data_IF_845287779740
#
_entry.id   IF_845287779740
#
_cell.length_a   1.000
_cell.length_b   1.000
_cell.length_c   1.000
_cell.angle_alpha   90.00
_cell.angle_beta   90.00
_cell.angle_gamma   90.00
#
_symmetry.space_group_name_H-M   'P 1'
#
loop_
_entity.id
_entity.type
_entity.pdbx_description
1 polymer ?
#
# COMPACT_ATOMS: atom_id res chain seq x y z
N UNK A 1 35.63 4.16 5.84
CA UNK A 1 36.81 4.19 6.69
C UNK A 1 35.93 5.75 7.42
N UNK A 2 36.31 6.08 8.60
CA UNK A 2 35.57 7.27 8.97
C UNK A 2 36.63 8.62 9.00
N UNK A 3 36.22 9.89 8.75
CA UNK A 3 36.56 11.31 8.22
C UNK A 3 36.87 12.27 9.08
N UNK A 4 37.53 12.70 9.40
CA UNK A 4 38.49 13.93 10.35
C UNK A 4 38.02 14.83 10.26
N UNK A 5 37.33 15.58 10.61
CA UNK A 5 37.71 17.38 10.24
C UNK A 5 38.85 17.77 11.11
N UNK A 6 39.98 18.33 11.26
CA UNK A 6 40.25 19.12 12.07
C UNK A 6 41.17 20.57 12.18
N UNK A 7 41.13 20.95 13.24
CA UNK A 7 41.72 22.28 12.88
C UNK A 7 43.03 22.22 13.66
N UNK A 8 44.05 22.86 13.02
CA UNK A 8 45.32 22.71 13.64
C UNK A 8 45.92 24.01 13.16
N UNK A 9 46.59 24.03 14.19
CA UNK A 9 47.45 25.75 14.07
C UNK A 9 48.84 24.89 13.38
N UNK A 10 49.71 26.25 12.25
CA UNK A 10 50.43 25.77 12.07
C UNK A 10 51.60 26.74 13.29
N UNK A 11 53.07 26.42 12.81
CA UNK A 11 54.11 26.72 13.49
C UNK A 11 54.53 28.54 13.21
N UNK A 12 53.42 29.31 12.42
CA UNK A 12 53.36 30.90 12.56
C UNK A 12 51.86 31.28 13.66
N UNK A 13 51.49 30.08 14.39
CA UNK A 13 50.32 30.54 15.38
C UNK A 13 48.52 30.90 14.09
N UNK A 14 48.73 30.01 13.14
CA UNK A 14 47.86 30.48 11.97
C UNK A 14 46.77 29.32 12.05
N UNK A 15 45.63 29.26 12.30
CA UNK A 15 44.24 28.37 12.48
C UNK A 15 44.51 27.81 10.76
N UNK A 16 44.45 26.61 10.42
CA UNK A 16 43.72 26.09 9.30
C UNK A 16 42.95 24.52 9.64
N UNK A 17 41.94 24.77 8.00
CA UNK A 17 40.69 23.53 8.66
C UNK A 17 41.22 23.01 7.58
N UNK A 18 41.35 21.43 8.17
CA UNK A 18 41.91 20.52 7.17
C UNK A 18 40.70 18.97 7.04
N UNK A 19 40.59 18.12 6.51
CA UNK A 19 39.90 17.06 6.46
C UNK A 19 41.07 15.71 6.41
N UNK A 20 41.01 14.78 7.10
CA UNK A 20 41.80 13.31 7.20
C UNK A 20 41.28 11.92 7.05
N UNK A 21 41.55 11.13 6.78
CA UNK A 21 41.10 9.98 7.01
C UNK A 21 42.52 9.06 7.93
N UNK A 22 41.74 8.60 9.00
CA UNK A 22 42.24 7.77 9.75
C UNK A 22 41.53 7.03 10.58
N UNK A 23 41.73 5.68 10.70
CA UNK A 23 41.10 4.64 11.71
C UNK A 23 40.54 5.00 13.31
N UNK A 24 41.18 5.72 14.02
CA UNK A 24 41.00 6.84 14.93
C UNK A 24 41.40 7.91 15.06
N UNK A 25 41.07 8.22 16.41
CA UNK A 25 41.10 9.80 16.83
C UNK A 25 42.36 10.27 17.22
N UNK A 26 42.55 8.94 17.85
CA UNK A 26 44.48 8.81 18.24
C UNK A 26 45.48 9.16 17.06
N UNK A 27 45.38 7.96 15.80
CA UNK A 27 45.57 8.30 14.91
C UNK A 27 45.46 9.10 14.02
N UNK A 28 44.48 9.98 14.14
CA UNK A 28 44.41 11.18 13.63
C UNK A 28 45.27 11.93 13.54
N UNK A 29 45.47 12.23 15.40
CA UNK A 29 46.39 13.51 15.60
C UNK A 29 47.53 13.15 15.33
N UNK A 30 48.27 12.03 15.29
CA UNK A 30 49.40 11.32 15.03
C UNK A 30 49.86 11.99 13.73
N UNK A 31 48.81 11.97 13.14
CA UNK A 31 49.51 11.83 11.24
C UNK A 31 49.15 13.64 11.60
N UNK A 32 48.68 14.50 11.88
CA UNK A 32 48.36 15.85 11.74
C UNK A 32 49.71 16.36 12.41
N UNK A 33 50.44 15.76 13.55
CA UNK A 33 51.45 16.02 14.18
C UNK A 33 52.79 15.54 13.25
N UNK A 34 52.80 14.66 12.54
CA UNK A 34 53.61 14.17 11.52
C UNK A 34 54.04 15.53 10.62
N UNK A 35 52.59 15.91 10.02
CA UNK A 35 53.08 17.30 9.10
C UNK A 35 52.86 18.43 9.96
N UNK A 36 53.98 18.72 10.67
CA UNK A 36 54.13 20.55 11.50
C UNK A 36 53.35 20.73 11.95
N UNK A 37 52.34 20.14 12.32
CA UNK A 37 50.96 20.94 12.58
C UNK A 37 50.19 20.54 13.91
N UNK A 38 49.68 21.45 14.92
CA UNK A 38 49.44 21.15 16.20
C UNK A 38 47.86 21.18 16.40
N UNK A 39 47.22 20.21 16.77
CA UNK A 39 45.73 20.15 16.74
C UNK A 39 45.00 20.31 17.49
N UNK A 40 44.21 21.65 17.59
CA UNK A 40 43.62 22.35 18.40
C UNK A 40 42.12 21.80 18.73
N UNK A 41 41.23 21.30 17.65
CA UNK A 41 40.01 20.45 17.61
C UNK A 41 39.81 19.96 16.91
N UNK A 42 39.43 18.19 17.18
CA UNK A 42 39.13 16.99 16.47
C UNK A 42 37.92 17.12 16.68
N UNK A 43 37.05 17.03 15.34
CA UNK A 43 35.85 16.52 15.42
C UNK A 43 35.32 15.64 14.22
N UNK A 44 34.55 14.05 14.86
CA UNK A 44 34.50 13.09 14.41
C UNK A 44 33.39 13.72 13.12
N UNK A 45 33.55 13.64 12.42
CA UNK A 45 32.47 14.26 10.99
C UNK A 45 32.33 12.75 10.14
N UNK A 46 31.50 12.17 10.83
CA UNK A 46 31.08 11.17 9.69
C UNK A 46 30.59 10.95 8.79
N UNK A 47 30.73 10.39 7.58
CA UNK A 47 31.36 10.55 6.24
C UNK A 47 29.44 11.20 5.50
N UNK A 48 29.73 12.21 4.88
CA UNK A 48 28.90 13.18 4.22
C UNK A 48 28.00 12.82 3.17
N UNK A 49 27.80 11.48 2.98
CA UNK A 49 27.17 10.43 2.46
C UNK A 49 25.63 10.23 3.05
N UNK A 50 25.42 10.33 3.99
CA UNK A 50 24.45 9.49 5.09
C UNK A 50 22.99 10.35 5.60
N UNK A 51 23.33 12.17 5.82
CA UNK A 51 22.89 13.28 6.17
C UNK A 51 21.35 13.80 5.26
N UNK A 52 21.56 13.27 3.52
CA UNK A 52 20.69 13.71 2.67
C UNK A 52 19.66 12.93 3.16
N UNK A 53 19.35 11.60 3.68
CA UNK A 53 18.10 10.65 3.45
C UNK A 53 17.50 10.88 4.78
N UNK A 54 18.06 11.23 6.20
CA UNK A 54 17.21 11.64 6.97
C UNK A 54 16.30 12.84 7.47
N UNK A 55 16.39 13.89 6.35
CA UNK A 55 15.62 15.18 6.21
C UNK A 55 14.76 15.31 5.27
N UNK A 56 14.84 14.74 4.25
CA UNK A 56 14.07 14.03 3.53
C UNK A 56 12.58 13.09 3.71
N UNK A 57 13.08 12.25 4.62
CA UNK A 57 12.20 11.15 5.64
C UNK A 57 11.23 11.92 6.39
N UNK A 58 11.61 13.03 7.34
CA UNK A 58 10.74 14.03 8.30
C UNK A 58 9.28 14.51 7.59
N UNK A 59 9.59 15.38 6.64
CA UNK A 59 8.67 15.66 5.26
C UNK A 59 7.57 14.90 4.86
N UNK A 60 7.66 13.31 4.93
CA UNK A 60 7.15 12.34 4.15
C UNK A 60 6.31 11.52 5.75
N UNK A 61 6.39 11.71 6.93
CA UNK A 61 5.85 11.56 7.95
C UNK A 61 4.60 12.06 8.06
N UNK A 62 4.18 12.85 7.32
CA UNK A 62 2.39 13.84 6.98
C UNK A 62 2.21 12.89 5.31
N UNK A 63 3.13 12.14 4.61
CA UNK A 63 2.35 11.50 3.51
C UNK A 63 1.65 10.26 3.94
N UNK A 64 0.31 10.72 4.63
CA UNK A 64 -1.25 9.69 4.72
C UNK A 64 -0.44 8.35 5.26
N UNK A 65 -0.54 7.72 5.97
CA UNK A 65 -0.68 6.06 6.65
C UNK A 65 -2.47 5.80 5.74
N UNK A 66 -2.73 6.59 4.62
CA UNK A 66 -3.84 5.92 3.96
C UNK A 66 -2.93 4.39 3.70
N UNK A 67 -2.79 3.42 4.74
CA UNK A 67 -2.28 2.27 4.42
C UNK A 67 -3.07 1.42 3.16
N UNK A 68 -2.16 1.28 2.08
CA UNK A 68 -2.39 1.24 0.48
C UNK A 68 -3.89 0.10 1.24
N UNK A 69 -4.52 0.15 0.78
CA UNK A 69 -5.64 -1.60 1.17
C UNK A 69 -5.14 -2.42 0.18
N UNK A 70 -4.37 -3.39 0.88
CA UNK A 70 -4.53 -4.65 0.13
C UNK A 70 -6.31 -4.95 -0.05
N UNK A 71 -6.29 -5.82 -1.70
CA UNK A 71 -7.17 -5.85 -1.93
C UNK A 71 -6.88 -7.63 -2.09
N UNK A 72 -8.68 -8.53 -1.45
CA UNK A 72 -8.18 -9.83 -1.83
C UNK A 72 -7.72 -10.43 -2.91
N UNK A 73 -7.86 -9.91 -4.66
CA UNK A 73 -7.48 -10.24 -5.33
C UNK A 73 -5.92 -10.32 -5.82
N UNK A 74 -4.85 -8.96 -5.01
CA UNK A 74 -3.58 -9.20 -4.96
C UNK A 74 -3.34 -10.21 -3.84
N UNK A 75 -3.91 -10.67 -3.05
CA UNK A 75 -3.40 -12.01 -2.24
C UNK A 75 -3.85 -13.26 -3.22
N UNK A 76 -4.55 -12.98 -4.24
CA UNK A 76 -4.61 -14.56 -4.58
C UNK A 76 -3.90 -14.44 -5.92
N UNK A 77 -3.46 -13.14 -6.53
CA UNK A 77 -2.35 -13.25 -7.47
C UNK A 77 -0.85 -13.65 -7.25
N UNK A 78 -0.57 -13.18 -5.71
CA UNK A 78 0.50 -13.34 -5.06
C UNK A 78 0.21 -14.99 -4.75
N UNK A 79 -0.67 -15.96 -4.25
CA UNK A 79 -0.81 -17.15 -4.12
C UNK A 79 -0.17 -17.72 -5.15
N UNK A 80 -0.90 -17.55 -6.25
CA UNK A 80 -0.54 -18.39 -7.68
C UNK A 80 0.48 -18.31 -8.03
N UNK A 81 1.47 -16.92 -7.65
CA UNK A 81 2.93 -16.51 -8.52
C UNK A 81 4.03 -17.44 -7.32
N UNK A 82 3.24 -17.43 -6.12
CA UNK A 82 4.15 -18.33 -5.16
C UNK A 82 3.73 -20.23 -5.93
N UNK A 83 2.64 -20.35 -5.73
CA UNK A 83 2.64 -21.17 -6.16
C UNK A 83 2.94 -22.19 -7.64
N UNK A 84 3.14 -21.62 -8.73
CA UNK A 84 3.69 -21.53 -9.60
C UNK A 84 5.43 -21.52 -9.61
N UNK A 85 6.06 -20.74 -8.51
CA UNK A 85 7.26 -20.77 -8.15
C UNK A 85 7.47 -22.10 -7.41
N UNK A 86 6.88 -22.31 -6.59
CA UNK A 86 7.11 -23.56 -5.64
C UNK A 86 7.15 -25.04 -6.69
N UNK A 87 6.06 -24.94 -7.69
CA UNK A 87 5.64 -26.08 -8.60
C UNK A 87 6.50 -26.06 -9.52
N UNK A 88 7.76 -24.89 -9.62
CA UNK A 88 8.94 -25.17 -10.62
C UNK A 88 9.97 -25.66 -9.51
N UNK A 89 9.85 -26.28 -8.17
CA UNK A 89 10.99 -26.74 -7.57
C UNK A 89 11.88 -25.54 -7.24
N UNK A 90 11.15 -24.74 -7.26
CA UNK A 90 12.71 -23.12 -6.53
C UNK A 90 11.62 -23.15 -5.02
N UNK A 91 12.94 -23.44 -4.34
CA UNK A 91 12.94 -22.94 -2.66
C UNK A 91 11.84 -21.76 -2.34
N UNK A 92 11.69 -21.81 -1.10
CA UNK A 92 10.55 -21.09 -0.50
C UNK A 92 10.94 -19.75 -0.70
N UNK A 93 12.49 -19.33 0.47
CA UNK A 93 13.28 -18.27 0.19
C UNK A 93 13.21 -17.26 -1.16
N UNK A 94 13.94 -17.92 -1.65
CA UNK A 94 14.04 -17.50 -3.09
C UNK A 94 12.37 -17.16 -3.95
N UNK A 95 11.67 -17.93 -3.52
CA UNK A 95 10.38 -17.65 -4.30
C UNK A 95 9.16 -16.74 -4.05
N UNK A 96 9.72 -16.59 -2.50
CA UNK A 96 9.26 -15.16 -1.88
C UNK A 96 10.11 -13.82 -2.17
N UNK A 97 11.26 -13.92 -2.38
CA UNK A 97 11.90 -13.27 -3.15
C UNK A 97 11.52 -12.47 -4.55
N UNK A 98 11.36 -13.43 -5.68
CA UNK A 98 10.79 -13.38 -6.22
C UNK A 98 9.00 -12.71 -6.17
N UNK A 99 8.68 -12.94 -5.91
CA UNK A 99 7.41 -12.69 -5.33
C UNK A 99 7.11 -11.18 -4.89
N UNK A 100 8.25 -10.49 -3.81
CA UNK A 100 8.50 -9.52 -3.29
C UNK A 100 8.75 -8.29 -4.54
N UNK A 101 9.39 -8.77 -5.82
CA UNK A 101 9.95 -7.87 -6.72
C UNK A 101 9.28 -7.70 -7.71
N UNK A 102 7.94 -9.04 -7.79
CA UNK A 102 6.76 -8.46 -8.75
C UNK A 102 5.93 -7.84 -8.27
N UNK A 103 5.75 -7.71 -7.03
CA UNK A 103 4.91 -7.19 -6.14
C UNK A 103 4.61 -5.56 -6.15
N UNK A 104 3.37 -4.96 -7.11
CA UNK A 104 3.62 -3.52 -7.07
C UNK A 104 2.66 -2.81 -6.38
N UNK A 105 1.65 -3.48 -5.10
CA UNK A 105 1.52 -2.93 -3.85
C UNK A 105 2.37 -2.83 -2.77
N UNK A 106 2.65 -1.43 -2.62
CA UNK A 106 4.12 -1.53 -1.66
C UNK A 106 3.58 -2.22 -0.03
N UNK A 107 2.25 -2.26 0.14
CA UNK A 107 1.52 -2.44 1.36
C UNK A 107 1.67 -4.05 1.74
N UNK A 108 1.57 -4.92 0.50
CA UNK A 108 1.69 -6.04 -0.30
C UNK A 108 3.35 -6.51 0.47
N UNK A 109 3.98 -5.98 -0.47
CA UNK A 109 5.23 -6.07 -0.42
C UNK A 109 5.81 -6.02 0.77
N UNK A 110 5.48 -5.20 1.55
CA UNK A 110 6.15 -5.01 2.87
C UNK A 110 5.76 -6.30 3.54
N UNK A 111 4.70 -6.88 3.80
CA UNK A 111 4.23 -8.12 4.44
C UNK A 111 4.37 -9.10 3.97
N UNK A 112 5.09 -9.53 2.38
CA UNK A 112 6.08 -10.61 1.92
C UNK A 112 7.12 -10.71 2.53
N UNK A 113 7.49 -9.33 2.79
CA UNK A 113 9.08 -8.77 3.06
C UNK A 113 9.23 -9.96 4.91
N UNK A 114 8.46 -9.18 5.33
CA UNK A 114 7.96 -9.77 6.76
C UNK A 114 8.51 -11.32 6.80
N UNK A 115 6.99 -11.97 6.09
CA UNK A 115 6.86 -13.32 5.90
C UNK A 115 8.29 -13.95 5.71
N UNK A 116 8.92 -13.33 4.93
CA UNK A 116 9.95 -14.05 3.94
C UNK A 116 11.74 -13.86 4.93
N UNK A 117 11.81 -12.60 5.81
CA UNK A 117 12.68 -12.60 6.68
C UNK A 117 12.30 -13.44 8.30
N UNK A 118 10.75 -13.68 8.36
CA UNK A 118 10.22 -14.71 9.52
C UNK A 118 10.76 -16.38 9.52
N UNK A 119 10.87 -16.20 7.75
CA UNK A 119 11.04 -17.83 7.45
C UNK A 119 12.38 -17.77 7.54
N UNK A 120 13.28 -17.03 6.70
CA UNK A 120 14.36 -17.44 7.07
C UNK A 120 15.48 -17.08 7.81
N UNK A 121 14.59 -16.70 9.17
CA UNK A 121 14.99 -16.95 10.89
C UNK A 121 14.97 -18.23 11.11
N UNK A 122 14.16 -19.28 10.77
CA UNK A 122 13.76 -20.48 10.80
C UNK A 122 12.34 -20.62 11.08
N UNK A 123 11.59 -19.74 11.07
CA UNK A 123 10.30 -19.48 11.39
C UNK A 123 9.45 -20.49 10.49
N UNK A 124 7.93 -21.18 10.88
CA UNK A 124 7.68 -21.82 10.17
C UNK A 124 6.46 -20.99 8.95
N UNK A 125 6.47 -21.26 8.20
CA UNK A 125 5.72 -20.33 6.81
C UNK A 125 4.26 -20.06 7.30
N UNK A 126 3.71 -21.10 7.99
CA UNK A 126 2.25 -21.09 8.58
C UNK A 126 2.43 -19.68 9.83
N UNK A 127 3.56 -20.10 10.81
CA UNK A 127 3.50 -19.19 11.58
C UNK A 127 3.70 -17.73 11.59
N UNK A 128 4.44 -17.15 10.43
CA UNK A 128 4.78 -15.89 9.22
C UNK A 128 2.91 -15.68 8.81
N UNK A 129 3.09 -16.17 8.12
CA UNK A 129 1.27 -15.97 7.72
C UNK A 129 -0.03 -15.51 8.32
N UNK A 130 0.07 -16.65 9.92
CA UNK A 130 -0.34 -16.81 10.80
C UNK A 130 -0.64 -14.77 11.46
N UNK A 131 0.54 -14.10 11.41
CA UNK A 131 0.59 -12.90 12.07
C UNK A 131 0.02 -12.04 11.11
N UNK A 132 -0.44 -12.03 10.33
CA UNK A 132 -1.55 -11.34 9.46
C UNK A 132 -3.21 -11.88 9.19
N UNK A 133 -3.83 -11.69 9.96
CA UNK A 133 -5.38 -12.32 9.98
C UNK A 133 -5.97 -11.83 9.33
N UNK A 134 -5.62 -10.75 8.87
CA UNK A 134 -6.54 -9.88 7.73
C UNK A 134 -6.50 -10.01 6.31
N UNK A 135 -5.40 -10.58 5.88
CA UNK A 135 -4.53 -11.07 4.71
C UNK A 135 -4.82 -12.53 4.93
N UNK A 136 -4.33 -13.19 5.72
CA UNK A 136 -4.71 -14.77 5.56
C UNK A 136 -5.74 -15.15 6.10
N UNK A 137 -6.91 -15.78 5.84
CA UNK A 137 -7.92 -16.58 6.81
C UNK A 137 -7.31 -17.78 7.31
N UNK A 138 -8.38 -18.14 8.35
CA UNK A 138 -7.91 -19.50 9.28
C UNK A 138 -8.07 -20.57 8.31
N UNK A 139 -8.48 -20.72 7.43
CA UNK A 139 -8.53 -21.51 6.57
C UNK A 139 -7.27 -21.87 5.79
N UNK A 140 -7.06 -20.51 5.18
CA UNK A 140 -6.00 -20.45 4.18
C UNK A 140 -4.40 -20.94 5.57
N UNK A 141 -4.18 -20.80 6.58
CA UNK A 141 -3.33 -21.04 7.52
C UNK A 141 -3.34 -22.41 7.79
N UNK A 142 -4.55 -23.01 7.78
CA UNK A 142 -4.72 -24.33 8.00
C UNK A 142 -3.81 -25.10 7.02
N UNK A 143 -4.32 -24.85 5.78
CA UNK A 143 -3.96 -25.48 4.72
C UNK A 143 -2.28 -25.34 4.43
N UNK A 144 -2.35 -24.04 4.62
CA UNK A 144 -0.35 -24.01 4.70
C UNK A 144 -0.02 -24.99 5.45
N UNK A 145 -0.40 -24.80 7.08
CA UNK A 145 0.08 -25.77 7.81
C UNK A 145 0.32 -27.43 7.47
N UNK A 146 -1.03 -27.67 6.73
CA UNK A 146 -1.47 -29.29 6.55
C UNK A 146 0.27 -29.49 5.26
N UNK A 147 0.47 -28.26 4.40
CA UNK A 147 1.35 -28.67 3.24
C UNK A 147 2.69 -28.75 3.51
N UNK A 148 3.21 -27.62 4.71
CA UNK A 148 4.23 -27.42 5.14
C UNK A 148 4.54 -28.82 6.25
N UNK A 149 3.53 -29.25 6.95
CA UNK A 149 3.71 -30.74 7.48
C UNK A 149 3.86 -31.97 6.62
N UNK A 150 3.52 -32.27 5.96
CA UNK A 150 3.22 -32.69 4.84
C UNK A 150 4.85 -32.86 3.73
N UNK A 151 5.36 -32.19 3.71
CA UNK A 151 6.55 -31.94 2.68
C UNK A 151 5.55 -31.41 1.20
N UNK A 152 4.17 -30.64 1.13
CA UNK A 152 3.81 -30.93 -0.30
C UNK A 152 3.02 -29.19 0.20
N UNK A 153 3.67 -28.72 0.15
CA UNK A 153 3.53 -27.23 0.01
C UNK A 153 2.77 -26.97 -1.42
N UNK A 154 3.62 -26.88 -2.20
CA UNK A 154 3.41 -26.73 -3.48
C UNK A 154 2.12 -27.08 -3.94
N UNK A 155 1.32 -28.74 -3.28
CA UNK A 155 0.30 -28.74 -4.24
C UNK A 155 -0.68 -27.88 -3.48
N UNK A 156 -0.42 -27.41 -2.04
CA UNK A 156 -1.59 -26.61 -1.13
C UNK A 156 -1.56 -25.38 -1.80
N UNK A 157 -0.71 -24.76 -2.53
CA UNK A 157 -0.93 -23.57 -3.07
C UNK A 157 -1.45 -22.97 -4.25
N UNK A 158 -0.94 -24.60 -4.72
CA UNK A 158 -1.99 -24.95 -6.12
C UNK A 158 -3.11 -24.79 -5.76
N UNK A 159 -3.60 -25.50 -5.20
CA UNK A 159 -5.43 -25.68 -4.34
C UNK A 159 -5.81 -24.18 -3.73
N UNK A 160 -4.84 -23.77 -3.46
CA UNK A 160 -5.23 -22.47 -2.53
C UNK A 160 -5.86 -21.53 -3.35
N UNK A 161 -4.14 -21.47 -4.58
CA UNK A 161 -4.49 -20.20 -5.78
C UNK A 161 -6.02 -20.76 -6.33
N UNK A 162 -5.99 -22.21 -7.11
CA UNK A 162 -7.41 -22.19 -7.67
C UNK A 162 -9.17 -21.35 -6.93
N UNK A 163 -8.72 -22.28 -5.86
CA UNK A 163 -9.91 -21.53 -4.68
C UNK A 163 -10.17 -20.16 -4.94
N UNK A 164 -9.17 -19.61 -4.80
CA UNK A 164 -8.79 -17.89 -5.18
C UNK A 164 -9.09 -17.68 -6.50
N UNK A 165 -8.57 -17.84 -7.80
CA UNK A 165 -9.21 -17.31 -8.83
C UNK A 165 -10.68 -17.78 -9.14
N UNK A 166 -10.93 -19.16 -8.86
CA UNK A 166 -12.57 -19.51 -8.71
C UNK A 166 -13.63 -18.11 -7.91
N UNK A 167 -13.08 -18.07 -6.64
CA UNK A 167 -13.58 -16.67 -6.23
C UNK A 167 -13.43 -15.80 -6.88
N UNK A 168 -12.69 -15.04 -7.48
CA UNK A 168 -12.46 -14.15 -7.95
C UNK A 168 -13.00 -13.91 -9.68
N UNK A 169 -13.49 -15.49 -10.07
CA UNK A 169 -14.23 -15.12 -11.56
C UNK A 169 -15.40 -14.58 -11.23
N UNK A 170 -15.93 -15.47 -10.08
CA UNK A 170 -17.20 -15.26 -9.58
C UNK A 170 -17.36 -13.71 -9.27
N UNK A 171 -16.64 -13.68 -8.41
CA UNK A 171 -16.69 -11.81 -8.22
C UNK A 171 -17.15 -10.92 -9.36
N UNK A 172 -16.00 -11.28 -10.63
CA UNK A 172 -15.67 -10.00 -11.76
C UNK A 172 -17.34 -10.55 -12.51
N UNK A 173 -18.13 -12.00 -12.66
CA UNK A 173 -19.11 -12.23 -13.19
C UNK A 173 -20.23 -11.37 -12.57
N UNK A 174 -20.47 -11.65 -11.71
CA UNK A 174 -21.44 -10.60 -10.20
C UNK A 174 -21.52 -8.83 -10.98
N UNK A 175 -20.18 -9.14 -10.65
CA UNK A 175 -19.81 -7.73 -10.81
C UNK A 175 -20.22 -7.01 -12.44
N UNK A 176 -20.18 -7.70 -13.41
CA UNK A 176 -20.51 -7.79 -14.70
C UNK A 176 -21.90 -7.97 -15.05
N UNK A 177 -22.30 -8.44 -13.90
CA UNK A 177 -24.10 -9.02 -14.36
C UNK A 177 -24.79 -7.91 -13.74
N UNK A 178 -24.14 -7.03 -12.80
CA UNK A 178 -24.99 -5.42 -11.95
C UNK A 178 -24.78 -4.14 -12.85
N UNK A 179 -23.82 -4.17 -13.97
CA UNK A 179 -23.73 -3.11 -14.78
C UNK A 179 -25.07 -2.41 -15.72
N UNK A 180 -25.16 -3.69 -16.16
CA UNK A 180 -26.35 -3.12 -17.16
C UNK A 180 -27.70 -2.63 -16.09
N UNK A 181 -28.46 -3.62 -14.96
CA UNK A 181 -29.13 -3.13 -14.40
C UNK A 181 -28.57 -1.90 -13.55
N UNK A 182 -27.81 -1.19 -12.72
CA UNK A 182 -27.39 -0.28 -12.17
C UNK A 182 -26.95 1.09 -13.14
N UNK A 183 -26.95 1.01 -15.04
CA UNK A 183 -26.62 1.67 -15.78
C UNK A 183 -28.40 1.79 -16.18
N UNK A 184 -29.27 1.25 -16.14
CA UNK A 184 -30.46 0.82 -16.70
C UNK A 184 -31.42 1.94 -15.45
N UNK A 185 -31.07 1.21 -14.06
CA UNK A 185 -31.94 2.36 -12.88
C UNK A 185 -31.50 3.66 -12.77
N UNK A 186 -30.35 4.30 -13.13
CA UNK A 186 -29.75 5.41 -13.39
C UNK A 186 -30.39 6.14 -14.45
N UNK A 187 -30.35 5.50 -15.91
CA UNK A 187 -31.19 5.98 -16.73
C UNK A 187 -32.65 6.42 -16.04
N UNK A 188 -33.42 5.42 -15.74
CA UNK A 188 -34.66 5.54 -14.80
C UNK A 188 -35.11 6.49 -14.14
N UNK A 189 -34.19 6.45 -12.93
CA UNK A 189 -34.12 7.78 -12.43
C UNK A 189 -33.92 8.91 -12.63
N UNK A 190 -32.81 9.32 -13.67
CA UNK A 190 -32.91 10.32 -14.24
C UNK A 190 -33.78 11.16 -14.74
N UNK A 191 -34.49 10.05 -16.04
CA UNK A 191 -35.75 10.35 -16.99
C UNK A 191 -37.16 10.88 -15.84
N UNK A 192 -37.07 10.32 -14.55
CA UNK A 192 -37.92 10.54 -13.51
C UNK A 192 -37.96 11.90 -12.86
N UNK A 193 -36.73 12.23 -12.21
CA UNK A 193 -36.55 13.41 -12.03
C UNK A 193 -36.67 14.33 -13.02
N UNK A 194 -36.55 14.48 -14.21
CA UNK A 194 -36.55 15.41 -15.23
C UNK A 194 -38.51 15.68 -15.34
N UNK A 195 -38.81 14.40 -15.06
CA UNK A 195 -40.07 14.27 -15.71
C UNK A 195 -40.99 15.08 -14.33
N UNK A 196 -40.94 15.17 -13.32
CA UNK A 196 -40.64 15.54 -11.90
C UNK A 196 -40.67 17.26 -12.04
N UNK A 197 -39.39 17.19 -12.19
CA UNK A 197 -38.92 18.89 -12.01
C UNK A 197 -39.40 19.57 -13.19
N UNK A 198 -39.23 19.34 -14.49
CA UNK A 198 -39.73 20.21 -15.57
C UNK A 198 -41.47 20.10 -16.24
N UNK A 199 -41.75 18.79 -16.20
CA UNK A 199 -42.73 18.50 -17.03
C UNK A 199 -43.96 18.48 -16.16
N UNK A 200 -43.85 18.28 -14.79
CA UNK A 200 -44.87 18.00 -13.73
C UNK A 200 -45.75 19.76 -13.36
N UNK A 201 -44.29 20.71 -13.26
CA UNK A 201 -44.83 21.82 -13.11
C UNK A 201 -45.40 22.31 -14.20
N UNK A 202 -45.05 22.20 -15.27
CA UNK A 202 -45.60 23.10 -16.57
C UNK A 202 -46.83 22.71 -16.96
N UNK A 203 -47.02 20.88 -16.68
CA UNK A 203 -48.77 20.94 -16.92
C UNK A 203 -49.70 21.56 -16.14
N UNK A 204 -49.23 21.55 -14.37
CA UNK A 204 -49.47 21.98 -13.41
C UNK A 204 -50.30 23.53 -13.39
N UNK A 205 -49.18 24.42 -14.10
CA UNK A 205 -49.31 25.79 -14.30
C UNK A 205 -50.70 25.98 -15.39
N UNK A 206 -50.64 24.75 -16.36
CA UNK A 206 -51.72 24.86 -17.19
C UNK A 206 -53.15 24.37 -16.34
N UNK A 207 -53.26 24.05 -15.72
CA UNK A 207 -54.52 23.47 -15.17
C UNK A 207 -55.15 24.97 -14.01
N UNK A 208 -54.00 25.31 -13.35
CA UNK A 208 -53.79 26.20 -12.73
C UNK A 208 -54.64 27.44 -13.31
N UNK A 209 -54.04 27.82 -14.36
CA UNK A 209 -55.03 28.97 -14.99
C UNK A 209 -56.09 28.60 -15.37
N UNK A 210 -56.65 27.80 -15.48
CA UNK A 210 -58.24 27.35 -15.95
C UNK A 210 -59.17 27.02 -14.89
N UNK A 211 -59.04 27.24 -13.84
CA UNK A 211 -60.06 27.69 -12.37
C UNK A 211 -60.80 26.17 -12.16
N UNK A 212 -59.85 24.68 -12.55
CA UNK A 212 -60.32 23.22 -12.13
C UNK A 212 -60.19 23.00 -11.33
N UNK A 213 -60.61 22.21 -9.94
CA UNK A 213 -59.90 21.46 -8.85
C UNK A 213 -58.92 20.36 -9.25
N UNK A 214 -58.02 20.52 -8.63
CA UNK A 214 -56.83 19.32 -9.44
C UNK A 214 -57.67 17.86 -8.35
N UNK A 215 -57.47 16.92 -9.38
CA UNK A 215 -58.33 15.62 -8.25
C UNK A 215 -57.15 15.48 -7.39
N UNK A 216 -57.62 14.50 -6.62
CA UNK A 216 -56.43 13.75 -5.43
C UNK A 216 -55.60 13.07 -5.93
N UNK A 217 -54.91 12.75 -7.24
CA UNK A 217 -54.05 12.05 -7.17
C UNK A 217 -52.55 12.97 -7.61
N UNK A 218 -53.14 14.29 -8.24
CA UNK A 218 -52.26 15.33 -9.16
C UNK A 218 -52.01 16.15 -7.49
N UNK A 219 -52.20 16.05 -6.82
CA UNK A 219 -51.78 16.49 -5.57
C UNK A 219 -50.89 16.07 -4.29
N UNK A 220 -51.15 14.90 -4.44
CA UNK A 220 -49.75 13.36 -3.76
C UNK A 220 -48.54 13.86 -4.62
N UNK A 221 -48.83 14.04 -6.18
CA UNK A 221 -47.47 13.58 -7.36
C UNK A 221 -47.17 15.11 -6.63
N UNK A 222 -47.88 16.49 -6.73
CA UNK A 222 -46.71 17.63 -6.17
C UNK A 222 -46.02 17.53 -5.14
N UNK A 223 -47.03 17.00 -4.13
CA UNK A 223 -46.33 17.04 -2.41
C UNK A 223 -44.80 16.22 -2.43
N UNK A 224 -45.37 14.95 -3.03
CA UNK A 224 -43.74 14.34 -3.58
C UNK A 224 -42.79 15.27 -4.67
N UNK A 225 -43.28 15.80 -5.28
CA UNK A 225 -42.23 16.92 -6.11
C UNK A 225 -41.60 18.21 -5.40
N UNK A 226 -42.34 18.87 -4.40
CA UNK A 226 -41.95 19.78 -3.71
C UNK A 226 -40.92 19.13 -2.41
N UNK A 227 -41.13 17.78 -2.14
CA UNK A 227 -40.38 17.22 -1.24
C UNK A 227 -38.83 17.29 -2.06
N UNK A 228 -38.74 16.79 -3.12
CA UNK A 228 -37.62 16.27 -4.31
C UNK A 228 -36.80 17.65 -4.03
N UNK A 229 -37.66 18.87 -4.85
CA UNK A 229 -37.38 20.18 -5.05
C UNK A 229 -36.60 20.83 -3.92
N UNK A 230 -37.16 20.52 -2.82
CA UNK A 230 -36.53 21.42 -1.16
C UNK A 230 -35.30 20.63 -0.71
N UNK A 231 -34.61 19.70 -1.10
CA UNK A 231 -33.92 19.22 -0.61
C UNK A 231 -32.81 19.25 -1.93
#
# INVERSE_FOLDING_TARGET
MPVYEYTALNAQGKKHKGVLDADSTSAARQKIRKDGSYPVEIKETFPRGRKKRKEADKKNLISLQFGARIKQQEIHVATRQLATLLGAGIPLVPALSGLIEQTTNKALQTKITQIKESVNEGNSLTSSLAEHPRLFSKIYVNMVQAGEASGSLDVVLERLAEVGERQQAMRSRIAAALIYPIFMAFVGIGVLFLLITFIVPSITKVFTDRDQALPLPTTILISLSDFLQNY
#
